data_IF_169774177950
#
_entry.id   IF_169774177950
#
_cell.length_a   1.000
_cell.length_b   1.000
_cell.length_c   1.000
_cell.angle_alpha   90.00
_cell.angle_beta   90.00
_cell.angle_gamma   90.00
#
_symmetry.space_group_name_H-M   'P 1'
#
loop_
_entity.id
_entity.type
_entity.pdbx_description
1 polymer ?
#
# COMPACT_ATOMS: atom_id res chain seq x y z
N UNK A 1 -24.91 12.28 -14.92
CA UNK A 1 -23.82 13.30 -15.48
C UNK A 1 -22.91 13.35 -14.25
N UNK A 2 -21.97 12.65 -14.90
CA UNK A 2 -20.25 12.91 -13.66
C UNK A 2 -19.76 13.68 -14.35
N UNK A 3 -19.21 15.04 -13.28
CA UNK A 3 -18.36 15.72 -13.42
C UNK A 3 -17.03 15.46 -13.75
N UNK A 4 -16.60 15.51 -14.76
CA UNK A 4 -15.16 14.78 -14.44
C UNK A 4 -14.42 15.44 -13.76
N UNK A 5 -13.54 14.71 -12.76
CA UNK A 5 -12.68 14.91 -11.73
C UNK A 5 -11.36 15.21 -11.87
N UNK A 6 -11.71 16.85 -11.57
CA UNK A 6 -11.05 17.87 -11.39
C UNK A 6 -9.83 17.45 -9.98
N UNK A 7 -8.51 17.36 -10.40
CA UNK A 7 -7.34 17.10 -9.58
C UNK A 7 -7.31 18.21 -8.38
N UNK A 8 -8.39 18.80 -7.83
CA UNK A 8 -8.56 19.71 -6.78
C UNK A 8 -7.80 19.26 -5.47
N UNK A 9 -6.64 20.12 -4.35
CA UNK A 9 -6.11 19.37 -3.51
C UNK A 9 -7.48 19.05 -2.44
N UNK A 10 -8.30 19.71 -2.11
CA UNK A 10 -9.31 19.55 -0.97
C UNK A 10 -9.60 18.64 -1.59
N UNK A 11 -10.91 18.06 -2.68
CA UNK A 11 -10.98 16.98 -3.14
C UNK A 11 -10.22 15.55 -2.91
N UNK A 12 -9.21 15.55 -3.12
CA UNK A 12 -8.24 14.61 -3.01
C UNK A 12 -7.95 14.13 -1.31
N UNK A 13 -7.80 15.57 -0.26
CA UNK A 13 -7.38 15.11 0.77
C UNK A 13 -8.71 14.31 1.58
N UNK A 14 -10.02 15.26 1.07
CA UNK A 14 -11.15 14.44 1.44
C UNK A 14 -11.66 13.22 1.19
N UNK A 15 -11.33 12.56 0.06
CA UNK A 15 -11.68 11.31 0.07
C UNK A 15 -9.90 10.40 0.82
N UNK A 16 -9.32 10.99 1.06
CA UNK A 16 -8.32 10.35 1.51
C UNK A 16 -8.69 10.45 3.55
N UNK A 17 -9.38 11.25 3.23
CA UNK A 17 -10.02 11.24 5.28
C UNK A 17 -11.17 10.98 5.70
N UNK A 18 -12.12 10.30 4.15
CA UNK A 18 -13.13 10.02 4.83
C UNK A 18 -13.54 8.17 4.67
N UNK A 19 -12.18 7.67 4.37
CA UNK A 19 -12.13 6.12 4.25
C UNK A 19 -10.65 5.89 5.38
N UNK A 20 -9.99 7.17 5.94
CA UNK A 20 -8.93 6.79 6.91
C UNK A 20 -7.60 6.09 6.54
N UNK A 21 -7.55 6.94 4.78
CA UNK A 21 -6.38 5.85 3.65
C UNK A 21 -5.69 6.97 4.45
N UNK A 22 -5.31 7.98 4.56
CA UNK A 22 -4.12 8.97 5.21
C UNK A 22 -3.12 8.07 6.07
N UNK A 23 -3.71 7.88 7.22
CA UNK A 23 -3.57 6.88 8.19
C UNK A 23 -2.84 5.63 7.86
N UNK A 24 -3.71 5.12 7.04
CA UNK A 24 -3.35 3.46 6.37
C UNK A 24 -2.01 4.07 5.92
N UNK A 25 -2.06 4.57 4.81
CA UNK A 25 -0.33 4.77 4.47
C UNK A 25 0.54 5.57 5.32
N UNK A 26 0.44 6.34 6.01
CA UNK A 26 1.26 6.26 7.39
C UNK A 26 1.27 5.34 7.96
N UNK A 27 0.71 4.61 8.47
CA UNK A 27 0.76 2.85 8.87
C UNK A 27 1.96 2.43 7.89
N UNK A 28 1.58 2.40 6.89
CA UNK A 28 2.30 1.18 6.12
C UNK A 28 3.61 1.92 6.00
N UNK A 29 3.88 3.13 5.90
CA UNK A 29 4.89 3.65 5.53
C UNK A 29 5.72 3.60 6.64
N UNK A 30 5.38 3.92 8.07
CA UNK A 30 5.73 3.57 8.82
C UNK A 30 6.41 2.33 9.78
N UNK A 31 5.87 1.15 9.06
CA UNK A 31 5.80 0.15 9.40
C UNK A 31 6.85 -0.73 8.58
N UNK A 32 6.93 -0.32 7.42
CA UNK A 32 7.81 -0.66 6.66
C UNK A 32 9.73 -0.45 7.01
N UNK A 33 9.55 1.16 7.09
CA UNK A 33 10.85 1.79 7.91
C UNK A 33 11.14 1.34 8.73
N UNK A 34 10.26 0.92 9.84
CA UNK A 34 10.80 0.09 11.38
C UNK A 34 11.57 -1.11 10.63
N UNK A 35 10.65 -2.19 9.94
CA UNK A 35 11.45 -3.29 9.42
C UNK A 35 12.30 -3.30 8.57
N UNK A 36 12.65 -1.71 7.77
CA UNK A 36 13.93 -1.82 6.95
C UNK A 36 15.24 -1.88 7.79
N UNK A 37 14.64 -0.77 8.56
CA UNK A 37 16.14 -0.01 9.51
C UNK A 37 16.58 -1.74 10.63
N UNK A 38 15.56 -2.19 10.52
CA UNK A 38 16.37 -4.38 11.02
C UNK A 38 16.59 -4.61 9.86
N UNK A 39 15.52 -4.79 9.11
CA UNK A 39 16.24 -5.94 7.78
C UNK A 39 17.27 -5.81 7.40
N UNK A 40 17.61 -4.17 7.16
CA UNK A 40 18.90 -3.98 6.14
C UNK A 40 19.93 -2.39 7.14
N UNK A 41 20.03 -3.19 8.24
CA UNK A 41 20.78 -2.24 8.89
C UNK A 41 22.20 -2.52 8.65
N UNK A 42 23.04 -1.65 8.69
CA UNK A 42 24.54 -1.35 8.02
C UNK A 42 25.49 -2.36 9.08
N UNK A 43 26.05 -2.91 8.35
CA UNK A 43 26.63 -4.17 8.72
C UNK A 43 26.33 -5.50 8.56
N UNK A 44 25.07 -5.97 8.17
CA UNK A 44 24.37 -6.98 7.93
C UNK A 44 25.12 -7.32 5.75
N UNK A 45 25.74 -6.71 5.30
CA UNK A 45 26.54 -7.06 4.13
C UNK A 45 25.38 -6.12 3.20
N UNK A 46 24.07 -6.00 3.41
CA UNK A 46 23.08 -5.12 2.28
C UNK A 46 23.88 -3.35 1.89
N UNK A 47 23.91 -3.43 0.57
CA UNK A 47 24.02 -2.63 -0.32
C UNK A 47 22.89 -1.21 -0.41
N UNK A 48 22.99 -0.03 -0.53
CA UNK A 48 22.10 1.16 -0.31
C UNK A 48 21.07 1.08 -1.57
N UNK A 49 21.39 -0.21 -2.58
CA UNK A 49 20.37 -0.75 -3.82
C UNK A 49 19.74 -1.52 -2.89
N UNK A 50 19.91 -2.51 -2.57
CA UNK A 50 19.17 -3.25 -1.81
C UNK A 50 18.20 -3.13 -0.62
N UNK A 51 18.99 -2.06 0.05
CA UNK A 51 18.18 -1.59 0.95
C UNK A 51 16.84 -0.92 0.68
N UNK A 52 17.33 -0.39 -0.65
CA UNK A 52 16.06 1.00 -1.11
C UNK A 52 15.18 -0.30 -1.80
N UNK A 53 15.42 -1.08 -2.43
CA UNK A 53 14.45 -2.11 -3.17
C UNK A 53 13.59 -2.92 -2.13
N UNK A 54 13.96 -3.07 -0.81
CA UNK A 54 13.32 -3.66 -0.18
C UNK A 54 12.50 -3.39 0.88
N UNK A 55 12.71 -1.75 1.22
CA UNK A 55 11.80 -0.86 1.50
C UNK A 55 11.08 -0.65 0.78
N UNK A 56 10.61 -0.49 -0.89
CA UNK A 56 9.86 -0.53 -1.31
C UNK A 56 8.34 -1.62 -1.32
N UNK A 57 9.32 -2.81 -1.83
CA UNK A 57 8.56 -3.62 -1.76
C UNK A 57 7.72 -4.08 -0.09
N UNK A 58 8.53 -3.57 1.24
CA UNK A 58 7.87 -3.72 2.39
C UNK A 58 6.70 -2.73 2.48
N UNK A 59 6.74 -1.24 1.84
CA UNK A 59 5.43 -0.55 1.94
C UNK A 59 4.60 -0.73 0.63
N UNK A 60 4.52 -1.54 -0.62
CA UNK A 60 4.05 -1.86 -1.44
C UNK A 60 3.02 -3.48 -0.18
N UNK A 61 3.64 -4.07 0.19
CA UNK A 61 3.50 -5.22 0.78
C UNK A 61 2.35 -4.54 2.18
N UNK A 62 2.96 -3.54 2.92
CA UNK A 62 2.32 -2.91 3.79
C UNK A 62 0.46 -2.59 3.41
N UNK A 63 0.89 -1.47 2.39
CA UNK A 63 -0.32 -1.11 1.47
C UNK A 63 -1.44 -1.99 1.57
N UNK A 64 -0.57 -3.03 0.53
CA UNK A 64 -1.65 -4.15 -0.18
C UNK A 64 -2.25 -4.92 1.19
N UNK A 65 -1.83 -5.14 2.57
CA UNK A 65 -2.37 -5.63 3.82
C UNK A 65 -3.45 -4.60 4.50
N UNK A 66 -2.63 -3.54 4.29
CA UNK A 66 -3.63 -2.13 5.17
C UNK A 66 -4.83 -2.15 4.21
N UNK A 67 -5.32 -1.97 3.04
CA UNK A 67 -6.38 -2.16 2.04
C UNK A 67 -7.10 -3.41 1.56
N UNK A 68 -6.41 -4.40 2.27
CA UNK A 68 -6.90 -5.32 1.75
C UNK A 68 -7.32 -5.65 0.27
N UNK A 69 -5.92 -5.61 -0.45
CA UNK A 69 -5.44 -5.83 -1.75
C UNK A 69 -4.14 -6.82 -1.97
N UNK A 70 -4.21 -7.43 -3.00
CA UNK A 70 -3.16 -8.62 -3.35
C UNK A 70 -3.42 -10.04 -2.94
N UNK A 71 -2.72 -10.21 -2.41
CA UNK A 71 -2.68 -11.36 -0.92
C UNK A 71 -3.54 -11.67 -0.37
N UNK A 72 -4.05 -10.56 0.58
CA UNK A 72 -4.94 -9.75 1.55
C UNK A 72 -6.14 -9.57 1.09
N UNK A 73 -6.82 -10.08 -0.40
CA UNK A 73 -7.48 -9.43 -0.72
C UNK A 73 -9.10 -10.53 -0.12
N UNK A 74 -10.25 -9.75 0.60
CA UNK A 74 -11.35 -10.49 1.37
C UNK A 74 -12.13 -10.59 0.20
N UNK A 75 -12.34 -12.29 0.12
CA UNK A 75 -13.72 -12.73 -0.37
C UNK A 75 -14.63 -12.28 -0.24
N UNK A 76 -15.60 -12.15 -1.19
CA UNK A 76 -16.89 -12.38 -0.71
C UNK A 76 -17.93 -13.09 0.27
N UNK A 77 -17.93 -12.39 0.98
CA UNK A 77 -18.99 -13.16 2.55
C UNK A 77 -17.57 -13.38 3.70
N UNK A 78 -16.30 -13.04 3.32
CA UNK A 78 -15.83 -12.86 4.38
C UNK A 78 -15.44 -11.46 5.15
N UNK A 79 -15.73 -11.07 6.38
CA UNK A 79 -15.21 -10.03 6.96
C UNK A 79 -13.84 -9.49 6.71
N UNK A 80 -12.56 -10.78 6.72
CA UNK A 80 -11.32 -10.51 6.65
C UNK A 80 -11.10 -12.09 6.46
N UNK A 81 -9.42 -11.46 5.46
CA UNK A 81 -8.49 -12.47 5.84
C UNK A 81 -7.83 -12.96 6.71
N UNK A 82 -7.59 -14.27 6.90
CA UNK A 82 -7.22 -15.13 7.90
C UNK A 82 -6.01 -14.11 9.21
N UNK A 83 -6.10 -14.16 10.18
CA UNK A 83 -5.18 -13.14 11.07
C UNK A 83 -3.44 -14.21 10.82
N UNK A 84 -3.30 -15.40 10.66
CA UNK A 84 -2.58 -15.77 10.53
C UNK A 84 -1.37 -15.17 9.39
N UNK A 85 -1.97 -15.08 8.53
CA UNK A 85 -1.78 -14.40 6.88
C UNK A 85 -2.06 -12.85 7.30
N UNK A 86 -2.74 -12.43 7.81
CA UNK A 86 -2.80 -10.60 7.81
C UNK A 86 -1.40 -9.98 8.75
N UNK A 87 -1.14 -11.24 9.69
CA UNK A 87 -0.07 -10.60 10.48
C UNK A 87 1.07 -11.32 10.60
N UNK A 88 1.32 -12.11 9.31
CA UNK A 88 2.25 -12.72 9.30
C UNK A 88 3.68 -11.79 8.91
N UNK A 89 4.79 -11.92 9.51
CA UNK A 89 5.89 -10.94 9.47
C UNK A 89 6.11 -9.42 10.06
N UNK A 90 4.70 -9.18 10.91
CA UNK A 90 4.32 -8.04 11.70
C UNK A 90 5.19 -7.91 12.93
N UNK A 91 5.63 -6.94 13.05
CA UNK A 91 6.14 -6.53 14.46
C UNK A 91 4.94 -6.52 15.13
N UNK A 92 4.85 -6.82 16.54
CA UNK A 92 3.66 -6.41 17.10
C UNK A 92 3.43 -5.25 17.46
N UNK A 93 4.47 -4.12 17.57
CA UNK A 93 3.71 -2.65 17.72
C UNK A 93 2.81 -2.67 16.02
N UNK A 94 3.40 -3.00 15.13
CA UNK A 94 2.58 -3.25 13.65
C UNK A 94 1.48 -3.70 13.50
N UNK A 95 0.90 -5.23 14.12
CA UNK A 95 -0.16 -5.73 14.71
C UNK A 95 -1.21 -4.85 15.33
N UNK A 96 -0.62 -4.13 16.54
CA UNK A 96 -1.61 -3.55 17.30
C UNK A 96 -1.78 -2.01 16.75
N UNK A 97 -1.32 -1.44 16.32
CA UNK A 97 -1.09 -0.21 15.82
C UNK A 97 -2.07 -0.06 13.85
N UNK A 98 -1.75 -1.41 13.20
CA UNK A 98 -2.84 -1.23 12.29
C UNK A 98 -4.17 -0.86 11.98
N UNK A 99 -4.36 0.40 11.57
CA UNK A 99 -5.86 0.81 11.32
C UNK A 99 -6.58 -0.12 10.42
N UNK A 100 -7.97 -0.47 10.70
CA UNK A 100 -9.02 -0.86 9.82
C UNK A 100 -9.43 -0.30 9.13
N UNK A 101 -9.21 -0.44 7.68
CA UNK A 101 -10.29 0.08 6.39
C UNK A 101 -10.58 -0.76 6.03
N UNK A 102 -12.12 -0.37 5.68
CA UNK A 102 -12.87 -1.23 4.71
C UNK A 102 -12.47 -1.95 3.59
N UNK A 103 -12.51 -3.00 3.47
CA UNK A 103 -12.29 -3.89 2.01
C UNK A 103 -13.15 -3.14 1.04
N UNK A 104 -12.46 -3.32 -0.48
CA UNK A 104 -12.90 -1.92 -0.98
C UNK A 104 -12.62 -0.83 -1.13
N UNK A 105 -12.49 -0.32 0.18
CA UNK A 105 -12.44 1.53 0.37
C UNK A 105 -11.18 1.78 -1.23
N UNK A 106 -9.76 1.06 -1.10
CA UNK A 106 -8.37 1.37 -1.51
C UNK A 106 -8.90 0.06 -2.60
N UNK A 107 -8.27 0.02 -3.70
CA UNK A 107 -8.34 -1.23 -4.66
C UNK A 107 -6.64 -0.86 -5.42
N UNK A 108 -6.25 -2.22 -5.59
CA UNK A 108 -4.96 -2.18 -6.38
C UNK A 108 -5.04 -1.27 -8.10
N UNK A 109 -4.10 -0.94 -8.29
CA UNK A 109 -4.19 -0.25 -9.71
C UNK A 109 -2.78 0.05 -10.21
N UNK A 110 -1.91 -0.71 -10.24
CA UNK A 110 -0.73 -0.65 -11.02
C UNK A 110 -0.43 0.61 -12.10
N UNK A 111 0.32 1.20 -12.27
CA UNK A 111 0.43 2.11 -13.56
C UNK A 111 1.83 2.24 -14.03
N UNK A 112 1.71 1.97 -15.31
CA UNK A 112 3.07 1.73 -16.54
C UNK A 112 4.67 1.08 -15.28
N UNK A 113 4.43 -0.16 -14.95
CA UNK A 113 4.97 -0.79 -14.20
C UNK A 113 5.28 -0.01 -12.39
N UNK A 114 4.89 0.84 -12.04
CA UNK A 114 4.42 1.61 -10.94
C UNK A 114 3.53 1.06 -9.82
N UNK A 115 4.16 0.64 -8.63
CA UNK A 115 2.99 -0.09 -7.39
C UNK A 115 1.96 1.37 -8.09
N UNK A 116 0.54 1.43 -7.74
CA UNK A 116 -0.46 2.22 -7.46
C UNK A 116 -2.09 1.36 -7.04
N UNK A 117 -2.39 2.65 -6.13
CA UNK A 117 -4.16 1.87 -5.70
C UNK A 117 -4.76 3.05 -6.22
N UNK A 118 -6.33 3.08 -6.00
CA UNK A 118 -7.41 3.86 -6.40
C UNK A 118 -8.16 4.00 -5.27
N UNK A 119 -8.60 5.07 -4.68
CA UNK A 119 -9.23 5.22 -4.09
C UNK A 119 -10.13 6.92 -4.12
N UNK A 120 -11.45 6.82 -4.27
CA UNK A 120 -12.59 7.58 -4.52
C UNK A 120 -12.47 8.58 -5.43
N UNK A 121 -11.77 7.65 -7.09
CA UNK A 121 -11.90 8.29 -8.14
C UNK A 121 -10.47 8.81 -8.70
N UNK A 122 -9.20 8.70 -7.56
CA UNK A 122 -7.83 9.31 -7.67
C UNK A 122 -7.44 7.70 -8.02
N UNK A 123 -6.27 7.78 -8.48
CA UNK A 123 -4.84 7.01 -8.29
C UNK A 123 -4.05 7.56 -7.90
N UNK A 124 -3.21 6.67 -7.22
CA UNK A 124 -1.77 7.28 -6.11
C UNK A 124 -1.15 5.92 -6.52
N UNK A 125 0.32 6.70 -6.89
CA UNK A 125 1.77 5.62 -7.19
C UNK A 125 2.86 6.03 -6.06
N UNK A 126 4.00 4.81 -6.06
CA UNK A 126 4.66 5.21 -4.89
C UNK A 126 6.10 5.56 -5.64
N UNK A 127 6.73 6.73 -5.02
CA UNK A 127 8.32 6.78 -5.05
C UNK A 127 9.29 7.41 -4.20
N UNK A 128 10.48 7.12 -3.79
CA UNK A 128 11.51 6.85 -3.50
C UNK A 128 11.78 8.12 -3.15
N UNK A 129 12.19 9.28 -2.60
CA UNK A 129 13.85 10.24 -3.01
C UNK A 129 14.22 10.21 -1.78
N UNK A 130 15.63 11.09 -1.99
CA UNK A 130 15.88 11.48 -0.65
C UNK A 130 15.40 12.54 0.63
N UNK A 131 15.61 12.40 1.08
CA UNK A 131 15.02 12.99 2.72
C UNK A 131 16.17 14.57 2.42
N UNK A 132 14.40 15.91 2.66
CA UNK A 132 14.88 16.92 2.49
C UNK A 132 14.53 17.45 0.47
N UNK A 133 14.29 16.22 -0.12
CA UNK A 133 14.47 16.74 -1.77
C UNK A 133 12.27 16.77 -2.36
N UNK A 134 11.62 16.77 -1.18
CA UNK A 134 10.33 16.49 -1.13
C UNK A 134 10.13 17.69 -2.25
N UNK A 135 10.03 19.13 -1.50
CA UNK A 135 10.10 20.60 -2.13
C UNK A 135 10.63 21.16 -3.22
N UNK A 136 11.80 20.19 -3.70
CA UNK A 136 12.62 20.79 -4.50
C UNK A 136 12.86 19.46 -5.78
N UNK A 137 12.12 18.47 -5.99
CA UNK A 137 12.06 17.12 -7.11
C UNK A 137 12.08 17.68 -8.21
N UNK A 138 12.93 17.41 -9.01
CA UNK A 138 13.13 17.30 -10.73
C UNK A 138 12.18 16.68 -10.96
N UNK A 139 11.22 16.84 -11.72
CA UNK A 139 10.08 16.35 -12.24
C UNK A 139 10.78 15.57 -13.91
N UNK A 140 11.36 17.03 -14.50
CA UNK A 140 11.75 16.82 -15.65
C UNK A 140 13.03 15.65 -15.79
N UNK A 141 13.59 15.22 -14.40
CA UNK A 141 14.35 14.28 -14.71
C UNK A 141 13.98 12.25 -13.87
N UNK A 142 12.90 12.77 -13.75
CA UNK A 142 12.15 11.47 -12.94
C UNK A 142 11.90 10.54 -14.27
N UNK A 143 11.27 8.82 -14.10
CA UNK A 143 11.35 8.44 -15.16
C UNK A 143 10.08 8.39 -15.76
N UNK A 144 9.40 8.07 -17.06
CA UNK A 144 8.90 8.32 -17.87
C UNK A 144 7.20 8.18 -17.34
N UNK A 145 7.46 7.39 -16.72
CA UNK A 145 5.73 7.34 -15.65
C UNK A 145 5.59 8.11 -14.99
N UNK A 146 6.49 8.91 -14.55
CA UNK A 146 6.74 9.82 -13.18
C UNK A 146 6.15 11.41 -14.07
N UNK A 147 6.83 11.40 -15.31
CA UNK A 147 6.80 12.47 -15.85
C UNK A 147 5.45 12.95 -16.63
N UNK A 148 4.88 11.47 -16.94
CA UNK A 148 3.47 11.77 -17.31
C UNK A 148 2.59 11.61 -16.44
N UNK A 149 2.68 11.41 -15.02
CA UNK A 149 1.78 11.57 -13.86
C UNK A 149 1.91 13.17 -14.15
N UNK A 150 3.65 14.07 -13.44
CA UNK A 150 3.33 15.21 -12.98
C UNK A 150 3.11 16.24 -14.65
N UNK A 151 2.63 16.00 -16.01
CA UNK A 151 2.28 16.50 -16.99
C UNK A 151 0.90 16.13 -16.83
N UNK A 152 0.43 15.66 -15.97
CA UNK A 152 -1.28 15.75 -15.88
C UNK A 152 -1.69 17.53 -15.38
N UNK A 153 -2.65 18.62 -16.08
CA UNK A 153 -3.31 19.41 -16.08
C UNK A 153 -4.53 19.25 -14.57
N UNK A 154 -4.36 20.29 -13.79
CA UNK A 154 -5.35 20.29 -12.83
C UNK A 154 -6.84 19.99 -13.47
N UNK A 155 -6.76 20.67 -14.49
CA UNK A 155 -7.99 20.87 -14.81
C UNK A 155 -8.67 19.65 -16.40
N UNK A 156 -7.66 19.30 -16.65
CA UNK A 156 -7.59 18.10 -17.77
C UNK A 156 -7.72 16.69 -16.86
N UNK A 157 -8.79 16.08 -16.42
CA UNK A 157 -9.20 14.93 -16.54
C UNK A 157 -9.33 14.05 -17.89
N UNK A 158 -9.15 14.30 -18.87
CA UNK A 158 -9.20 13.73 -19.90
C UNK A 158 -8.01 13.75 -21.32
N UNK A 159 -7.47 12.24 -21.21
CA UNK A 159 -6.39 12.10 -22.61
C UNK A 159 -5.05 12.28 -21.98
N UNK A 160 -4.69 11.51 -21.26
CA UNK A 160 -3.73 10.24 -21.70
C UNK A 160 -4.10 9.49 -22.78
N UNK A 161 -3.72 10.10 -24.07
CA UNK A 161 -3.71 9.29 -25.21
C UNK A 161 -3.63 7.68 -25.50
N UNK A 162 -4.06 7.12 -26.16
CA UNK A 162 -3.75 5.93 -26.57
C UNK A 162 -1.79 5.68 -26.80
N UNK A 163 -1.52 6.60 -27.41
CA UNK A 163 -0.20 6.90 -28.08
C UNK A 163 0.83 6.80 -26.54
N UNK A 164 0.76 7.20 -25.36
CA UNK A 164 1.27 7.93 -24.35
C UNK A 164 1.62 6.26 -23.78
N UNK A 165 0.90 5.14 -24.48
CA UNK A 165 1.19 4.22 -23.49
C UNK A 165 1.79 3.02 -24.65
N UNK A 166 2.24 3.31 -26.05
CA UNK A 166 2.71 2.36 -27.09
C UNK A 166 4.34 2.26 -27.36
N UNK A 167 5.15 3.37 -26.07
CA UNK A 167 6.29 2.80 -26.22
C UNK A 167 7.13 2.82 -25.07
N UNK A 168 7.97 1.86 -24.83
CA UNK A 168 7.90 0.32 -25.43
C UNK A 168 7.78 -1.01 -25.57
N UNK A 169 7.01 -1.58 -26.99
CA UNK A 169 6.23 -3.15 -26.59
C UNK A 169 7.54 -3.97 -26.29
N UNK A 170 8.75 -3.75 -26.61
CA UNK A 170 9.46 -5.44 -26.37
C UNK A 170 9.82 -5.59 -25.11
N UNK A 171 9.45 -5.43 -24.01
CA UNK A 171 9.99 -5.24 -22.52
C UNK A 171 9.07 -6.19 -21.92
N UNK A 172 7.68 -6.03 -22.50
CA UNK A 172 6.60 -6.44 -22.00
C UNK A 172 6.35 -8.12 -22.00
N UNK A 173 7.10 -9.09 -22.10
CA UNK A 173 6.54 -10.78 -22.27
C UNK A 173 7.28 -11.17 -21.79
N UNK A 174 7.31 -10.75 -20.30
CA UNK A 174 8.11 -11.82 -19.13
C UNK A 174 7.16 -11.12 -17.73
N UNK A 175 6.56 -11.72 -16.95
CA UNK A 175 5.81 -12.02 -15.86
C UNK A 175 5.04 -11.29 -15.30
N UNK A 176 3.03 -11.68 -15.79
CA UNK A 176 2.47 -11.77 -14.65
C UNK A 176 1.72 -11.03 -14.23
N UNK A 177 0.48 -11.12 -14.65
CA UNK A 177 -0.77 -10.94 -14.02
C UNK A 177 -1.98 -9.11 -14.30
N UNK A 178 -1.83 -9.61 -15.50
CA UNK A 178 -3.47 -8.84 -16.24
C UNK A 178 -3.56 -7.58 -15.46
N UNK A 179 -3.94 -6.62 -15.88
CA UNK A 179 -4.75 -5.62 -16.40
C UNK A 179 -4.75 -4.96 -17.51
N UNK A 180 -5.55 -5.71 -18.74
CA UNK A 180 -5.19 -5.25 -20.07
C UNK A 180 -7.01 -4.50 -19.94
N UNK A 181 -7.52 -3.83 -18.86
CA UNK A 181 -8.41 -3.02 -19.55
C UNK A 181 -8.22 -1.41 -19.88
N UNK A 182 -8.92 -1.02 -20.85
CA UNK A 182 -8.95 0.51 -20.63
C UNK A 182 -9.21 1.51 -19.95
N UNK A 183 -8.06 1.72 -18.97
CA UNK A 183 -8.71 2.67 -18.21
C UNK A 183 -8.90 4.01 -18.58
N UNK A 184 -10.08 4.04 -18.16
CA UNK A 184 -10.59 5.66 -18.30
C UNK A 184 -9.30 6.28 -17.85
N UNK A 185 -9.29 7.59 -18.10
CA UNK A 185 -8.21 8.45 -17.81
C UNK A 185 -8.48 8.80 -16.38
N UNK A 186 -7.62 8.10 -15.14
CA UNK A 186 -7.70 8.47 -14.03
C UNK A 186 -6.96 9.75 -13.45
N UNK A 187 -7.54 11.08 -12.62
CA UNK A 187 -6.21 11.47 -11.54
C UNK A 187 -5.26 11.03 -10.78
N UNK A 188 -4.09 10.69 -11.14
CA UNK A 188 -3.40 9.90 -10.72
C UNK A 188 -2.03 11.18 -9.10
N UNK A 189 -2.01 10.79 -8.53
CA UNK A 189 -1.19 11.48 -7.36
C UNK A 189 -0.21 10.85 -7.14
N UNK A 190 1.22 11.48 -6.93
CA UNK A 190 2.00 10.83 -5.98
C UNK A 190 2.43 10.99 -4.91
N UNK A 191 2.34 9.53 -4.37
CA UNK A 191 2.90 9.26 -2.76
C UNK A 191 4.31 9.08 -2.85
N UNK A 192 5.30 10.34 -2.36
CA UNK A 192 6.51 10.47 -2.25
C UNK A 192 7.11 10.32 -0.80
N UNK A 193 8.19 8.98 -0.73
CA UNK A 193 8.81 8.71 0.51
C UNK A 193 10.07 8.95 0.85
N UNK A 194 10.73 9.38 1.97
CA UNK A 194 12.03 9.18 2.28
C UNK A 194 12.54 8.62 3.67
N UNK A 195 13.69 8.24 3.65
CA UNK A 195 13.77 7.08 4.95
C UNK A 195 15.39 7.44 4.66
N UNK A 196 16.17 8.68 5.94
CA UNK A 196 17.53 8.51 6.17
C UNK A 196 17.93 7.33 7.02
N UNK A 197 18.38 6.15 6.62
CA UNK A 197 19.06 5.22 7.23
C UNK A 197 20.08 5.51 8.27
N UNK A 198 20.98 7.05 8.36
CA UNK A 198 21.69 6.82 9.08
C UNK A 198 20.82 8.12 10.59
N UNK A 199 20.05 8.36 10.42
CA UNK A 199 19.59 8.91 11.72
C UNK A 199 18.05 8.75 11.90
N UNK A 200 17.55 7.88 10.75
CA UNK A 200 16.12 7.17 10.85
C UNK A 200 15.08 8.36 10.57
N UNK A 201 15.33 9.28 10.16
CA UNK A 201 14.40 10.16 9.63
C UNK A 201 13.85 10.13 8.64
N UNK A 202 12.73 10.17 8.96
CA UNK A 202 11.30 9.76 7.72
C UNK A 202 10.69 11.52 6.85
N UNK A 203 10.25 11.30 5.80
CA UNK A 203 9.38 11.98 5.16
C UNK A 203 8.27 11.11 4.70
N UNK A 204 6.78 11.71 4.64
CA UNK A 204 5.78 10.82 3.67
C UNK A 204 4.91 12.06 3.08
N UNK A 205 5.04 12.29 1.68
CA UNK A 205 3.86 13.23 1.71
C UNK A 205 3.15 12.84 0.10
N UNK A 206 1.65 13.41 0.29
CA UNK A 206 1.17 13.22 -1.06
C UNK A 206 0.93 13.99 -1.96
N UNK A 207 0.65 14.49 -3.17
CA UNK A 207 0.38 15.43 -3.97
C UNK A 207 -0.10 14.93 -5.80
N UNK A 208 -0.70 16.16 -6.09
CA UNK A 208 -0.09 16.51 -7.64
C UNK A 208 0.86 16.95 -8.20
N UNK A 209 1.78 16.59 -8.61
CA UNK A 209 3.25 16.71 -9.11
C UNK A 209 2.92 17.70 -10.27
N UNK A 210 3.54 19.12 -10.75
CA UNK A 210 3.63 19.53 -11.57
C UNK A 210 4.96 19.24 -12.23
N UNK A 211 4.73 19.66 -13.48
CA UNK A 211 6.31 18.81 -14.59
C UNK A 211 6.97 20.59 -14.44
N UNK A 212 7.59 20.71 -14.11
CA UNK A 212 8.66 21.74 -13.86
C UNK A 212 9.75 21.99 -14.48
N UNK A 213 9.59 22.21 -15.78
CA UNK A 213 10.04 22.39 -17.18
C UNK A 213 10.16 24.23 -17.27
N UNK A 214 9.11 24.62 -16.63
CA UNK A 214 8.80 26.11 -16.71
C UNK A 214 9.22 27.09 -15.75
N UNK A 215 10.50 26.63 -15.21
CA UNK A 215 10.98 27.07 -13.30
C UNK A 215 10.10 26.99 -12.24
N UNK A 216 8.76 26.54 -12.48
CA UNK A 216 7.81 26.25 -11.14
C UNK A 216 8.01 25.57 -10.51
N UNK A 217 7.85 25.36 -9.21
CA UNK A 217 7.54 24.41 -7.79
C UNK A 217 7.38 23.26 -8.25
N UNK A 218 7.96 22.34 -7.90
CA UNK A 218 7.62 20.72 -8.17
C UNK A 218 6.26 20.01 -7.91
N UNK A 219 5.40 20.86 -7.24
CA UNK A 219 3.96 20.32 -7.35
C UNK A 219 2.98 21.83 -7.68
N UNK A 220 1.51 21.02 -7.77
CA UNK A 220 0.67 22.16 -7.85
C UNK A 220 0.06 22.11 -6.26
N UNK A 221 -0.30 21.19 -5.71
CA UNK A 221 -0.07 21.08 -4.00
C UNK A 221 0.57 19.99 -3.18
N UNK A 222 0.91 19.79 -2.49
CA UNK A 222 1.44 18.15 -1.79
C UNK A 222 0.97 18.50 -0.21
N UNK A 223 0.76 17.12 0.12
CA UNK A 223 0.50 16.85 2.25
C UNK A 223 1.35 16.11 2.34
N UNK A 224 2.14 16.62 3.85
CA UNK A 224 2.96 15.89 4.89
C UNK A 224 1.49 14.71 5.75
N UNK A 225 2.08 13.30 5.35
CA UNK A 225 1.12 12.36 6.20
C UNK A 225 1.94 12.05 7.68
N UNK A 226 2.88 12.46 8.26
CA UNK A 226 3.65 12.08 8.93
C UNK A 226 3.17 13.28 10.43
N UNK A 227 2.68 14.62 9.68
CA UNK A 227 2.72 15.57 10.66
C UNK A 227 1.41 15.97 11.11
N UNK A 228 0.30 14.67 11.59
CA UNK A 228 -0.88 14.51 11.77
C UNK A 228 -0.67 14.28 13.51
N UNK A 229 -1.61 14.46 14.12
CA UNK A 229 -1.97 13.64 15.50
C UNK A 229 -1.42 12.21 15.69
N UNK A 230 -0.41 12.28 16.27
CA UNK A 230 -0.25 10.55 17.20
C UNK A 230 -1.60 9.68 17.38
N UNK A 231 -1.42 8.73 16.31
CA UNK A 231 -2.81 7.81 16.65
C UNK A 231 -2.73 7.64 18.19
N UNK A 232 -4.16 8.44 18.65
CA UNK A 232 -4.94 7.95 20.10
C UNK A 232 -4.93 5.83 19.92
N UNK A 233 -4.38 5.69 21.45
CA UNK A 233 -4.20 4.02 22.04
C UNK A 233 -5.91 3.99 22.02
N UNK A 234 -6.94 4.51 21.64
CA UNK A 234 -8.19 4.39 21.83
C UNK A 234 -8.37 2.94 21.16
N UNK A 235 -8.19 2.00 22.21
CA UNK A 235 -9.01 0.65 22.14
C UNK A 235 -9.45 0.17 21.04
N UNK A 236 -8.40 -0.96 20.53
CA UNK A 236 -9.02 -2.18 19.57
C UNK A 236 -9.72 -2.65 20.32
N UNK A 237 -11.42 -2.68 19.85
CA UNK A 237 -12.46 -3.58 20.36
C UNK A 237 -11.96 -4.67 18.87
N UNK A 238 -11.35 -5.66 19.70
CA UNK A 238 -11.21 -6.64 18.37
C UNK A 238 -12.60 -7.23 18.83
N UNK A 239 -13.33 -7.54 17.93
CA UNK A 239 -14.53 -8.83 18.47
C UNK A 239 -13.76 -9.80 18.86
N UNK A 240 -14.10 -10.55 20.09
CA UNK A 240 -13.41 -11.32 20.40
C UNK A 240 -14.18 -12.47 19.49
N UNK A 241 -13.55 -13.36 18.85
CA UNK A 241 -13.62 -14.51 18.04
C UNK A 241 -14.22 -14.97 19.12
N UNK A 242 -15.87 -15.29 19.02
CA UNK A 242 -17.01 -16.08 19.43
C UNK A 242 -15.77 -17.14 20.36
N UNK A 243 -16.18 -17.26 21.79
CA UNK A 243 -15.19 -18.83 22.02
C UNK A 243 -15.64 -20.17 21.38
N UNK A 244 -15.04 -21.32 20.99
CA UNK A 244 -15.72 -22.23 20.61
C UNK A 244 -16.45 -22.58 21.31
N UNK A 245 -17.78 -22.41 20.94
CA UNK A 245 -19.22 -22.93 21.81
C UNK A 245 -18.75 -24.42 21.47
N UNK A 246 -17.95 -25.57 22.08
CA UNK A 246 -18.18 -26.83 22.56
C UNK A 246 -19.57 -27.26 23.26
N UNK A 247 -20.34 -27.19 22.29
CA UNK A 247 -21.66 -27.86 22.12
C UNK A 247 -21.91 -28.77 21.06
N UNK A 248 -20.43 -30.00 21.31
CA UNK A 248 -20.94 -30.96 20.33
C UNK A 248 -21.44 -32.30 21.27
N UNK A 249 -22.27 -33.16 21.05
CA UNK A 249 -22.60 -33.74 21.64
C UNK A 249 -21.58 -34.62 21.64
N UNK A 250 -21.48 -35.09 22.69
CA UNK A 250 -20.19 -36.43 23.13
C UNK A 250 -20.51 -37.89 22.65
N UNK A 251 -19.48 -38.08 21.24
CA UNK A 251 -19.77 -39.52 20.55
C UNK A 251 -19.41 -40.28 21.14
N UNK A 252 -20.13 -41.09 21.62
CA UNK A 252 -19.99 -42.59 22.37
C UNK A 252 -19.00 -43.59 21.12
N UNK A 253 -17.68 -43.13 21.61
CA UNK A 253 -16.70 -43.82 20.40
C UNK A 253 -16.76 -45.95 21.29
N UNK A 254 -17.76 -46.66 20.85
CA UNK A 254 -17.20 -48.17 20.76
C UNK A 254 -15.98 -48.58 20.78
N UNK A 255 -14.52 -48.62 22.20
CA UNK A 255 -13.45 -49.40 21.43
C UNK A 255 -13.86 -50.79 21.37
N UNK A 256 -13.58 -51.32 20.06
CA UNK A 256 -12.72 -52.79 20.14
C UNK A 256 -12.40 -53.37 20.89
N UNK A 257 -12.54 -54.10 22.19
CA UNK A 257 -12.06 -54.82 23.04
C UNK A 257 -10.35 -55.54 21.82
N UNK A 258 -9.70 -55.56 21.50
CA UNK A 258 -8.81 -56.61 21.52
C UNK A 258 -8.08 -57.83 22.08
N UNK A 259 -9.20 -58.62 22.11
CA UNK A 259 -8.60 -59.83 23.09
C UNK A 259 -6.91 -60.64 22.55
N UNK A 260 -6.21 -60.16 24.02
CA UNK A 260 -5.17 -60.51 24.47
C UNK A 260 -5.64 -61.77 24.59
N UNK A 261 -5.49 -63.16 23.98
CA UNK A 261 -4.88 -64.33 24.46
C UNK A 261 -3.27 -64.26 24.20
N UNK A 262 -2.83 -64.24 25.58
CA UNK A 262 -1.16 -64.27 25.50
C UNK A 262 -1.40 -66.42 26.24
N UNK A 263 -1.30 -67.17 25.62
CA UNK A 263 -0.83 -68.04 25.72
C UNK A 263 0.38 -68.66 26.81
N UNK A 264 -0.20 -69.33 27.54
CA UNK A 264 1.41 -69.72 28.49
C UNK A 264 1.90 -71.42 28.30
N UNK A 265 3.24 -70.99 27.84
CA UNK A 265 3.86 -72.74 27.45
C UNK A 265 5.31 -72.44 27.00
#
# INVERSE_FOLDING_TARGET
MYSDPVITRQRALDVLQVNDVARGIAWAFNSACEQALDDFTRGNGYGALTAGVGRYELIADRLDRVFSCGEYEVTEGMESVGLDVLYEGLSERARLTMPVIPAGAVTRSNFRGSNGWTVGGFRFITHSFSRGEIARIDWTKASPTLQAVARQRPDETGLLTLLDVMLDIEQRNDLASQDDLPTVPMPTLVLVHALDRETAERELAIGHAHYNDDLGGPWHWHEDLLSGPEPDRAGRVVPDAPAPTQKEPDVTVRLRKKDAAEDAG
#
